data_IF_307014538784
#
_entry.id   IF_307014538784
#
_cell.length_a   1.000
_cell.length_b   1.000
_cell.length_c   1.000
_cell.angle_alpha   90.00
_cell.angle_beta   90.00
_cell.angle_gamma   90.00
#
_symmetry.space_group_name_H-M   'P 1'
#
loop_
_entity.id
_entity.type
_entity.pdbx_description
1 polymer ?
#
# COMPACT_ATOMS: atom_id res chain seq x y z
N UNK A 1 10.57 -10.22 8.31
CA UNK A 1 11.17 -9.81 7.16
C UNK A 1 9.80 -8.43 6.62
N UNK A 2 9.83 -7.59 6.43
CA UNK A 2 9.31 -5.96 6.15
C UNK A 2 9.75 -5.19 4.83
N UNK A 3 8.30 -4.99 3.99
CA UNK A 3 8.35 -4.05 2.87
C UNK A 3 8.12 -2.69 3.49
N UNK A 4 9.13 -1.24 2.94
CA UNK A 4 8.74 0.12 3.14
C UNK A 4 7.88 0.18 2.17
N UNK A 5 7.01 1.34 2.66
CA UNK A 5 6.28 1.48 1.42
C UNK A 5 5.49 2.91 2.31
N UNK A 6 5.14 3.72 1.59
CA UNK A 6 4.88 5.31 1.72
C UNK A 6 3.11 5.45 1.43
N UNK A 7 3.04 5.95 3.03
CA UNK A 7 1.21 6.34 3.12
C UNK A 7 0.98 7.41 1.96
N UNK A 8 -0.11 6.84 1.25
CA UNK A 8 -0.58 7.83 0.59
C UNK A 8 -2.24 8.71 1.14
N UNK A 9 -2.54 8.12 2.49
CA UNK A 9 -3.45 8.56 2.73
C UNK A 9 -3.50 10.47 3.30
N UNK A 10 -5.02 11.24 3.15
CA UNK A 10 -4.43 12.41 3.43
C UNK A 10 -3.54 12.73 5.02
N UNK A 11 -4.05 11.97 5.85
CA UNK A 11 -3.95 12.23 7.12
C UNK A 11 -1.96 11.96 7.35
N UNK A 12 -1.90 10.96 6.55
CA UNK A 12 -0.38 10.57 7.14
C UNK A 12 0.62 10.38 5.64
N UNK A 13 0.09 11.49 4.11
CA UNK A 13 1.14 11.29 3.26
C UNK A 13 2.57 12.13 3.34
N UNK A 14 3.19 11.23 2.84
CA UNK A 14 4.68 11.06 2.56
C UNK A 14 5.16 10.38 3.87
N UNK A 15 4.06 9.80 4.60
CA UNK A 15 4.89 8.79 5.74
C UNK A 15 5.14 7.98 5.70
N UNK A 16 6.54 7.08 5.76
CA UNK A 16 6.95 5.88 5.73
C UNK A 16 6.41 4.94 6.57
N UNK A 17 6.20 3.36 6.03
CA UNK A 17 5.58 2.47 6.82
C UNK A 17 6.30 1.08 6.73
N UNK A 18 6.68 0.50 7.66
CA UNK A 18 7.26 -0.92 7.73
C UNK A 18 6.01 -1.86 7.73
N UNK A 19 5.66 -2.70 7.04
CA UNK A 19 4.70 -3.17 6.81
C UNK A 19 5.41 -5.39 7.06
N UNK A 20 5.04 -5.79 7.91
CA UNK A 20 5.67 -7.50 7.94
C UNK A 20 5.04 -7.90 6.30
N UNK A 21 5.98 -8.28 5.57
CA UNK A 21 5.62 -9.03 4.59
C UNK A 21 4.29 -10.62 4.81
N UNK A 22 4.69 -10.91 6.04
CA UNK A 22 3.85 -12.24 5.92
C UNK A 22 1.99 -12.19 6.68
N UNK A 23 2.45 -10.65 7.06
CA UNK A 23 0.70 -10.22 7.39
C UNK A 23 -0.02 -9.81 5.93
N UNK A 24 0.45 -9.39 4.73
CA UNK A 24 0.21 -8.96 3.86
C UNK A 24 -0.79 -10.00 2.71
N UNK A 25 -2.23 -10.06 3.24
CA UNK A 25 -3.12 -10.84 2.34
C UNK A 25 -3.61 -10.77 1.10
N UNK A 26 -3.65 -9.44 0.72
CA UNK A 26 -3.94 -8.95 -0.70
C UNK A 26 -3.40 -7.35 -0.84
N UNK A 27 -3.56 -7.18 -2.08
CA UNK A 27 -2.82 -6.07 -2.73
C UNK A 27 -3.72 -5.65 -3.70
N UNK A 28 -4.11 -4.48 -3.97
CA UNK A 28 -4.98 -3.95 -4.88
C UNK A 28 -5.18 -2.70 -5.44
N UNK A 29 -5.50 -2.29 -6.61
CA UNK A 29 -5.49 -0.79 -7.15
C UNK A 29 -6.48 -0.37 -6.70
N UNK A 30 -6.86 0.97 -6.36
CA UNK A 30 -8.29 1.80 -6.10
C UNK A 30 -7.64 3.08 -6.35
N UNK A 31 -9.05 3.78 -6.77
CA UNK A 31 -9.30 5.37 -7.22
C UNK A 31 -9.28 5.97 -5.67
N UNK A 32 -9.04 7.22 -5.65
CA UNK A 32 -9.91 8.32 -3.99
C UNK A 32 -9.65 9.52 -4.67
N UNK A 33 -10.99 9.65 -4.26
CA UNK A 33 -11.64 11.13 -5.01
C UNK A 33 -11.02 12.27 -3.96
N UNK A 34 -10.70 13.13 -4.55
CA UNK A 34 -10.06 14.21 -3.49
C UNK A 34 -10.95 14.95 -3.26
N UNK A 35 -11.18 16.04 -2.23
CA UNK A 35 -12.11 17.13 -2.09
C UNK A 35 -12.10 17.83 -3.20
N UNK A 36 -11.07 17.72 -3.74
CA UNK A 36 -10.85 19.13 -4.84
C UNK A 36 -11.92 18.83 -6.67
N UNK A 37 -12.06 17.40 -6.17
CA UNK A 37 -12.74 16.28 -7.14
C UNK A 37 -11.80 15.68 -8.05
N UNK A 38 -9.94 15.96 -7.76
CA UNK A 38 -8.97 15.11 -8.68
C UNK A 38 -9.54 13.86 -8.16
N UNK A 39 -9.25 13.02 -9.34
CA UNK A 39 -9.41 11.22 -8.76
C UNK A 39 -7.70 10.84 -8.87
N UNK A 40 -6.77 10.33 -7.90
CA UNK A 40 -6.18 9.52 -7.79
C UNK A 40 -6.08 8.22 -7.66
N UNK A 41 -5.26 7.11 -8.55
CA UNK A 41 -5.05 5.73 -8.28
C UNK A 41 -4.03 5.89 -7.10
N UNK A 42 -4.49 4.60 -5.99
CA UNK A 42 -4.11 4.42 -4.65
C UNK A 42 -3.67 2.68 -4.84
N UNK A 43 -2.46 2.70 -4.61
CA UNK A 43 -3.18 0.62 -3.99
C UNK A 43 -3.19 0.68 -2.78
N UNK A 44 -3.71 -0.37 -2.43
CA UNK A 44 -3.77 -0.88 -1.18
C UNK A 44 -3.70 -2.05 -1.07
N UNK A 45 -2.92 -1.80 -0.01
CA UNK A 45 -2.24 -3.09 1.22
C UNK A 45 -3.04 -3.78 2.44
N UNK A 46 -3.71 -4.74 1.95
CA UNK A 46 -4.55 -5.19 3.09
C UNK A 46 -3.65 -6.51 3.99
N UNK A 47 -3.81 -5.89 4.81
CA UNK A 47 -2.73 -6.62 6.28
C UNK A 47 -3.13 -6.60 7.51
N UNK A 48 -3.70 -7.53 7.87
CA UNK A 48 -5.13 -7.84 9.18
C UNK A 48 -3.72 -8.18 10.46
N UNK A 49 -4.09 -7.28 11.52
CA UNK A 49 -5.25 -7.31 12.06
C UNK A 49 -4.93 -5.67 11.95
N UNK A 50 -4.49 -4.66 11.39
CA UNK A 50 -4.20 -3.44 11.28
C UNK A 50 -5.52 -3.20 10.09
N UNK A 51 -5.55 -3.90 8.91
CA UNK A 51 -6.47 -3.70 8.21
C UNK A 51 -5.87 -2.75 6.83
N UNK A 52 -6.22 -1.68 6.05
CA UNK A 52 -6.08 -1.69 4.55
C UNK A 52 -5.04 -0.85 4.82
N UNK A 53 -3.62 -0.55 4.48
CA UNK A 53 -2.88 1.13 3.99
C UNK A 53 -3.10 1.40 2.63
N UNK A 54 -3.38 2.57 2.53
CA UNK A 54 -2.96 3.51 0.87
C UNK A 54 -1.82 3.90 1.02
N UNK A 55 -1.02 3.29 -0.18
CA UNK A 55 0.25 3.42 -0.41
C UNK A 55 0.40 4.34 -1.76
N UNK A 56 1.76 4.51 -1.81
CA UNK A 56 1.97 5.32 -3.30
C UNK A 56 2.38 4.32 -3.96
N UNK A 57 3.09 3.58 -3.62
CA UNK A 57 4.19 2.37 -4.75
C UNK A 57 3.09 1.96 -5.24
N UNK A 58 3.70 1.35 -6.96
CA UNK A 58 2.46 0.96 -7.79
C UNK A 58 2.58 -0.29 -7.30
N UNK A 59 1.48 -1.10 -7.75
CA UNK A 59 0.65 -2.35 -7.67
C UNK A 59 1.79 -3.56 -7.94
N UNK A 60 2.76 -3.28 -9.51
CA UNK A 60 3.34 -3.95 -9.91
C UNK A 60 4.72 -4.13 -9.04
N UNK A 61 5.07 -3.29 -8.34
CA UNK A 61 6.51 -2.85 -7.74
C UNK A 61 6.10 -3.88 -6.51
N UNK A 62 5.30 -3.51 -6.14
CA UNK A 62 4.78 -4.35 -4.51
C UNK A 62 5.03 -6.06 -4.62
N UNK A 63 3.88 -6.01 -5.88
CA UNK A 63 4.00 -7.84 -6.13
C UNK A 63 5.29 -8.28 -6.36
N UNK A 64 5.78 -7.65 -7.29
CA UNK A 64 7.73 -8.17 -7.28
C UNK A 64 8.45 -8.31 -6.31
N UNK A 65 7.99 -7.29 -5.54
CA UNK A 65 9.22 -7.45 -4.07
C UNK A 65 8.62 -8.39 -3.27
N UNK A 66 7.39 -8.74 -3.25
CA UNK A 66 6.95 -9.63 -2.42
C UNK A 66 7.13 -10.89 -2.79
N UNK A 67 7.08 -11.21 -4.24
CA UNK A 67 7.23 -12.67 -4.80
C UNK A 67 9.05 -13.02 -4.45
N UNK A 68 9.51 -11.68 -4.57
CA UNK A 68 11.28 -12.01 -4.01
C UNK A 68 11.47 -12.62 -2.80
N UNK A 69 10.43 -12.15 -2.38
CA UNK A 69 11.02 -12.69 -0.82
C UNK A 69 10.51 -13.90 -0.07
N UNK A 70 9.10 -14.25 -1.18
CA UNK A 70 8.00 -14.96 -0.64
C UNK A 70 8.45 -17.07 -1.74
N UNK A 71 9.93 -16.74 -1.83
CA UNK A 71 10.33 -18.11 -2.31
C UNK A 71 10.54 -19.00 -1.12
#
# INVERSE_FOLDING_TARGET
>A
MFITLTNASEAHKGNKVAVRISEIVSVYNSTVTKETGIIENVTLVYAPPHGTWEVTEALEDIVTELNTWNK
#
